data_IF_601016876367
#
_entry.id   IF_601016876367
#
_cell.length_a   1.000
_cell.length_b   1.000
_cell.length_c   1.000
_cell.angle_alpha   90.00
_cell.angle_beta   90.00
_cell.angle_gamma   90.00
#
_symmetry.space_group_name_H-M   'P 1'
#
loop_
_entity.id
_entity.type
_entity.pdbx_description
1 polymer ?
#
# COMPACT_ATOMS: atom_id res chain seq x y z
N UNK A 1 -15.14 6.31 14.01
CA UNK A 1 -14.48 6.67 12.80
C UNK A 1 -13.36 6.34 12.59
N UNK A 2 -12.90 6.64 11.26
CA UNK A 2 -11.77 5.84 11.11
C UNK A 2 -10.89 7.42 10.56
N UNK A 3 -10.06 8.25 10.96
CA UNK A 3 -9.18 9.69 11.13
C UNK A 3 -8.28 8.83 10.26
N UNK A 4 -7.62 7.89 10.40
CA UNK A 4 -6.35 7.36 9.87
C UNK A 4 -6.97 5.70 8.92
N UNK A 5 -6.09 5.65 7.84
CA UNK A 5 -6.28 4.64 6.94
C UNK A 5 -4.80 3.93 6.10
N UNK A 6 -4.82 3.30 5.65
CA UNK A 6 -3.85 2.61 5.04
C UNK A 6 -4.52 2.24 3.64
N UNK A 7 -3.88 2.45 2.61
CA UNK A 7 -4.10 2.12 1.22
C UNK A 7 -2.63 0.74 0.62
N UNK A 8 -3.75 0.07 0.15
CA UNK A 8 -2.64 -1.24 -0.28
C UNK A 8 -2.89 -0.99 -1.95
N UNK A 9 -2.22 -1.41 -2.66
CA UNK A 9 -2.40 -1.51 -4.38
C UNK A 9 -1.86 -2.26 -5.13
N UNK A 10 -2.96 -3.27 -5.40
CA UNK A 10 -1.93 -4.44 -6.06
C UNK A 10 -2.23 -4.42 -7.90
N UNK A 11 -1.29 -4.62 -8.37
CA UNK A 11 -1.01 -4.80 -9.84
C UNK A 11 -1.78 -5.68 -10.19
N UNK A 12 -3.12 -5.08 -10.67
CA UNK A 12 -4.25 -5.74 -11.33
C UNK A 12 -3.42 -6.49 -12.87
N UNK A 13 -2.75 -6.27 -13.22
CA UNK A 13 -2.56 -6.92 -14.58
C UNK A 13 -1.69 -8.30 -14.50
N UNK A 14 -1.36 -8.36 -13.23
CA UNK A 14 -0.31 -9.30 -12.81
C UNK A 14 -1.69 -10.62 -12.79
N UNK A 15 -1.28 -11.68 -12.66
CA UNK A 15 -2.12 -13.11 -13.09
C UNK A 15 -1.51 -14.15 -11.64
N UNK A 16 -2.11 -13.17 -10.64
CA UNK A 16 -1.40 -14.01 -9.23
C UNK A 16 -2.45 -14.74 -8.84
N UNK A 17 -2.23 -15.45 -7.94
CA UNK A 17 -2.91 -16.73 -7.04
C UNK A 17 -3.95 -15.70 -5.95
N UNK A 18 -4.98 -16.07 -5.61
CA UNK A 18 -5.59 -15.30 -4.49
C UNK A 18 -4.70 -15.48 -3.03
N UNK A 19 -3.69 -16.44 -2.73
CA UNK A 19 -2.65 -16.43 -1.72
C UNK A 19 -1.93 -15.84 -2.55
N UNK A 20 -1.43 -15.36 -3.04
CA UNK A 20 -0.21 -14.59 -3.66
C UNK A 20 -0.51 -13.20 -3.42
N UNK A 21 -1.32 -12.78 -3.95
CA UNK A 21 -2.24 -11.74 -3.49
C UNK A 21 -1.98 -11.14 -2.44
N UNK A 22 -2.87 -12.01 -1.51
CA UNK A 22 -3.16 -12.02 0.13
C UNK A 22 -1.36 -11.64 0.65
N UNK A 23 -0.50 -12.33 0.36
CA UNK A 23 0.61 -12.24 0.68
C UNK A 23 1.60 -10.95 0.77
N UNK A 24 1.24 -11.04 -0.95
CA UNK A 24 1.75 -9.27 -1.35
C UNK A 24 1.23 -8.43 -0.48
N UNK A 25 -0.02 -8.39 0.23
CA UNK A 25 -0.89 -7.36 0.28
C UNK A 25 -0.18 -6.88 1.99
N UNK A 26 0.00 -8.14 2.64
CA UNK A 26 0.59 -8.35 3.58
C UNK A 26 2.00 -7.62 3.92
N UNK A 27 2.60 -8.08 2.76
CA UNK A 27 4.03 -7.47 2.90
C UNK A 27 4.00 -5.78 2.44
N UNK A 28 2.98 -5.10 1.94
CA UNK A 28 2.90 -4.05 1.65
C UNK A 28 2.83 -2.76 2.64
N UNK A 29 1.32 -4.04 3.59
CA UNK A 29 0.62 -3.23 4.92
C UNK A 29 1.90 -3.43 6.00
N UNK A 30 2.72 -4.14 6.10
CA UNK A 30 3.66 -4.22 7.34
C UNK A 30 4.88 -3.28 6.79
N UNK A 31 5.46 -3.22 5.57
CA UNK A 31 6.25 -2.44 5.00
C UNK A 31 5.73 -0.92 5.40
N UNK A 32 4.45 -0.43 5.13
CA UNK A 32 4.25 0.64 4.93
C UNK A 32 3.84 1.29 6.54
N UNK A 33 3.61 0.42 6.92
CA UNK A 33 3.13 1.12 8.72
C UNK A 33 4.11 1.21 9.39
N UNK A 34 5.66 0.07 8.75
CA UNK A 34 6.98 -0.20 9.67
C UNK A 34 7.61 1.53 9.76
N UNK A 35 7.55 1.68 8.43
CA UNK A 35 7.87 3.13 7.71
C UNK A 35 7.02 4.16 8.29
N UNK A 36 5.83 4.33 8.55
CA UNK A 36 5.15 4.74 9.06
C UNK A 36 5.50 4.77 10.68
N UNK A 37 5.59 4.15 11.46
CA UNK A 37 6.15 4.05 13.07
C UNK A 37 7.34 4.71 13.17
N UNK A 38 8.69 4.80 12.05
CA UNK A 38 9.42 5.52 12.28
C UNK A 38 9.58 7.23 11.84
N UNK A 39 8.41 7.11 10.66
CA UNK A 39 8.95 8.72 10.44
C UNK A 39 7.69 9.77 10.62
N UNK A 40 6.24 9.02 11.16
CA UNK A 40 5.16 9.68 11.91
C UNK A 40 4.88 8.73 13.34
N UNK A 41 5.22 8.38 13.95
CA UNK A 41 4.88 7.82 15.14
C UNK A 41 3.16 7.85 15.84
N UNK A 42 3.05 9.04 15.69
CA UNK A 42 1.73 9.24 15.91
C UNK A 42 0.48 9.21 15.21
N UNK A 43 0.70 8.92 13.77
CA UNK A 43 -0.35 8.91 12.80
C UNK A 43 -0.60 6.99 13.03
N UNK A 44 0.67 5.99 12.89
CA UNK A 44 0.92 4.78 13.57
C UNK A 44 0.01 4.35 14.38
N UNK A 45 0.07 4.77 15.87
CA UNK A 45 -0.35 5.01 16.93
C UNK A 45 -1.90 5.59 16.74
N UNK A 46 -2.31 6.38 15.94
CA UNK A 46 -3.45 6.73 16.03
C UNK A 46 -4.48 5.44 15.14
N UNK A 47 -3.84 5.33 14.07
CA UNK A 47 -4.23 3.89 13.37
C UNK A 47 -4.71 2.87 14.09
N UNK A 48 -3.66 2.37 14.79
CA UNK A 48 -3.40 1.30 15.39
C UNK A 48 -4.49 1.22 16.66
N UNK A 49 -4.99 2.45 17.25
CA UNK A 49 -6.15 2.47 18.56
C UNK A 49 -7.37 2.86 17.63
N UNK A 50 -7.44 3.26 16.26
CA UNK A 50 -8.78 3.36 15.60
C UNK A 50 -8.88 1.73 14.61
N UNK A 51 -8.07 0.56 14.63
CA UNK A 51 -8.52 -0.66 14.31
C UNK A 51 -7.64 -1.19 12.86
N UNK A 52 -6.79 0.18 12.76
CA UNK A 52 -6.12 -0.20 11.49
C UNK A 52 -6.62 -0.61 10.50
N UNK A 53 -7.60 0.19 9.95
CA UNK A 53 -8.02 0.17 9.01
C UNK A 53 -7.45 0.45 7.14
N UNK A 54 -8.01 -0.64 6.37
CA UNK A 54 -7.02 -0.71 5.44
C UNK A 54 -8.15 -0.90 3.91
N UNK A 55 -7.95 -0.62 3.17
CA UNK A 55 -8.69 -0.70 1.68
C UNK A 55 -7.06 -1.36 0.73
N UNK A 56 -7.40 -2.58 0.11
CA UNK A 56 -7.20 -2.65 -1.38
C UNK A 56 -7.75 -2.64 -2.40
N UNK A 57 -7.46 -1.91 -3.43
CA UNK A 57 -7.35 -1.53 -4.57
C UNK A 57 -6.46 -2.00 -5.50
N UNK A 58 -7.06 -1.67 -6.79
CA UNK A 58 -6.57 -2.19 -7.79
C UNK A 58 -5.64 -1.20 -8.88
N UNK A 59 -4.62 -1.56 -8.87
CA UNK A 59 -3.34 -1.04 -9.42
C UNK A 59 -3.21 -1.52 -11.00
N UNK A 60 -3.24 -0.35 -12.40
CA UNK A 60 -2.93 -0.73 -13.28
C UNK A 60 -2.52 -1.80 -13.97
N UNK A 61 -1.01 -1.08 -13.52
CA UNK A 61 0.07 -1.90 -13.27
C UNK A 61 1.89 -1.03 -12.96
N UNK A 62 2.49 -1.63 -13.34
CA UNK A 62 3.49 -0.89 -12.51
C UNK A 62 3.65 0.09 -12.19
N UNK A 63 4.18 0.95 -14.22
CA UNK A 63 3.82 2.31 -14.05
C UNK A 63 3.05 3.03 -13.34
N UNK A 64 2.18 2.93 -12.88
CA UNK A 64 0.77 3.03 -11.92
C UNK A 64 1.14 3.21 -10.46
N UNK A 65 1.86 2.03 -10.17
CA UNK A 65 1.97 1.85 -9.12
C UNK A 65 3.69 2.97 -8.31
N UNK A 66 4.21 3.13 -9.38
CA UNK A 66 5.58 4.35 -9.20
C UNK A 66 5.15 5.36 -9.49
N UNK A 67 3.68 5.79 -10.11
CA UNK A 67 3.84 7.20 -10.27
C UNK A 67 2.75 7.76 -8.78
N UNK A 68 2.01 6.67 -7.93
CA UNK A 68 1.65 6.69 -6.88
C UNK A 68 2.34 6.95 -5.77
N UNK A 69 3.42 6.07 -5.61
CA UNK A 69 4.23 5.99 -4.76
C UNK A 69 5.31 7.38 -5.02
N UNK A 70 5.93 8.21 -5.96
CA UNK A 70 6.36 9.13 -6.68
C UNK A 70 5.32 10.44 -5.47
N UNK A 71 3.69 10.47 -5.91
CA UNK A 71 2.52 11.44 -5.26
C UNK A 71 2.98 11.25 -3.82
N UNK A 72 2.56 10.02 -2.97
CA UNK A 72 2.27 9.91 -2.08
C UNK A 72 3.73 10.36 -1.61
N UNK A 73 5.03 10.28 -2.10
CA UNK A 73 6.05 10.73 -1.21
C UNK A 73 6.25 12.60 -1.10
N UNK A 74 5.71 12.82 -2.17
CA UNK A 74 5.55 14.52 -2.32
C UNK A 74 4.74 14.89 -1.48
N UNK A 75 3.63 14.47 -0.58
CA UNK A 75 2.77 15.00 0.03
C UNK A 75 3.47 14.11 1.39
N UNK A 76 4.85 13.76 1.85
CA UNK A 76 5.19 13.20 2.89
C UNK A 76 4.52 12.12 3.88
N UNK A 77 3.64 11.23 2.63
CA UNK A 77 3.08 10.07 2.87
C UNK A 77 3.79 8.91 3.07
N UNK A 78 3.92 8.42 3.68
CA UNK A 78 4.75 6.62 4.47
C UNK A 78 4.62 5.84 3.67
N UNK A 79 5.26 5.49 2.55
CA UNK A 79 4.64 4.09 1.25
C UNK A 79 5.73 3.42 1.18
N UNK A 80 5.82 2.42 0.78
CA UNK A 80 6.52 1.24 0.25
C UNK A 80 5.99 0.45 -0.74
N UNK A 81 6.95 0.11 -2.12
CA UNK A 81 6.82 -0.37 -2.86
C UNK A 81 7.67 -1.86 -2.76
N UNK A 82 6.64 -2.84 -3.11
CA UNK A 82 6.92 -4.07 -2.75
C UNK A 82 7.64 -5.10 -3.99
N UNK A 83 8.87 -5.43 -3.55
CA UNK A 83 9.15 -6.85 -5.06
C UNK A 83 8.82 -7.67 -4.58
N UNK A 84 8.76 -8.54 -5.55
CA UNK A 84 8.42 -10.40 -5.40
C UNK A 84 10.19 -10.90 -4.94
N UNK A 85 10.06 -11.81 -4.11
CA UNK A 85 11.24 -12.49 -3.90
C UNK A 85 11.39 -13.35 -4.84
N UNK A 86 10.65 -13.82 -5.71
CA UNK A 86 10.65 -14.78 -6.66
C UNK A 86 11.20 -16.12 -6.50
N UNK A 87 10.53 -16.70 -5.40
CA UNK A 87 10.25 -18.16 -4.76
C UNK A 87 9.05 -18.76 -5.27
N UNK A 88 8.06 -17.92 -6.16
CA UNK A 88 6.78 -18.40 -6.28
C UNK A 88 6.57 -18.18 -7.73
N UNK A 89 5.32 -17.91 -8.19
CA UNK A 89 4.84 -18.34 -9.79
C UNK A 89 4.61 -16.61 -10.33
N UNK A 90 5.73 -16.04 -10.20
CA UNK A 90 6.38 -14.42 -10.67
C UNK A 90 7.61 -14.89 -10.72
N UNK A 91 8.28 -13.86 -11.69
CA UNK A 91 9.73 -13.69 -11.72
C UNK A 91 10.29 -13.09 -10.59
N UNK A 92 11.94 -13.02 -10.08
CA UNK A 92 12.40 -12.20 -9.22
C UNK A 92 12.35 -10.70 -9.49
N UNK A 93 12.29 -9.84 -8.54
CA UNK A 93 11.89 -8.34 -8.53
C UNK A 93 10.87 -7.80 -9.22
N UNK A 94 10.30 -8.56 -9.43
CA UNK A 94 8.47 -8.21 -9.92
C UNK A 94 8.29 -7.35 -8.38
N UNK A 95 7.66 -6.47 -9.11
CA UNK A 95 6.88 -5.36 -8.58
C UNK A 95 5.47 -5.22 -8.30
N UNK A 96 4.88 -5.79 -7.56
CA UNK A 96 3.51 -6.63 -7.09
C UNK A 96 2.35 -5.59 -6.47
N UNK A 97 3.27 -4.91 -5.50
CA UNK A 97 1.91 -3.65 -4.72
C UNK A 97 2.63 -2.77 -4.55
N UNK A 98 1.92 -1.57 -3.44
CA UNK A 98 2.33 -0.40 -3.27
C UNK A 98 1.37 -0.26 -1.84
N UNK A 99 2.43 -0.06 -0.34
CA UNK A 99 1.46 0.42 0.88
C UNK A 99 1.77 1.60 0.81
N UNK A 100 0.74 2.45 1.32
CA UNK A 100 0.39 4.11 1.45
C UNK A 100 -0.23 4.46 2.80
N UNK A 101 0.38 4.56 3.45
CA UNK A 101 -0.08 5.19 4.98
C UNK A 101 0.52 3.59 6.06
N UNK A 102 0.17 3.93 7.08
CA UNK A 102 -1.31 4.53 7.49
C UNK A 102 -1.18 6.45 7.89
N UNK A 103 -1.92 6.99 7.12
CA UNK A 103 -2.22 8.66 7.24
C UNK A 103 -3.28 9.13 7.27
N UNK A 104 -3.65 10.34 7.75
CA UNK A 104 -4.97 11.59 7.95
C UNK A 104 -5.55 10.65 6.76
N UNK A 105 -6.88 9.76 6.58
CA UNK A 105 -7.72 9.30 5.45
C UNK A 105 -8.27 10.75 4.51
N UNK A 106 -8.31 11.85 4.68
CA UNK A 106 -7.92 12.65 3.67
C UNK A 106 -7.04 12.77 2.20
N UNK A 107 -5.84 12.82 3.13
CA UNK A 107 -4.46 13.01 2.36
C UNK A 107 -4.29 11.66 1.78
N UNK A 108 -4.62 10.13 1.93
CA UNK A 108 -4.75 9.03 1.14
C UNK A 108 -5.32 9.17 0.64
N UNK A 109 -6.68 9.86 0.49
CA UNK A 109 -7.73 10.00 -1.10
C UNK A 109 -7.34 10.92 -1.64
N UNK A 110 -6.62 11.75 -1.59
CA UNK A 110 -5.75 12.51 -2.63
C UNK A 110 -4.96 11.63 -3.61
N UNK A 111 -4.06 10.57 -3.14
CA UNK A 111 -3.57 9.66 -3.94
C UNK A 111 -4.41 8.59 -4.08
N UNK A 112 -5.18 8.01 -4.00
CA UNK A 112 -5.98 6.82 -4.21
C UNK A 112 -7.05 7.15 -4.32
N UNK A 113 -7.74 7.92 -4.02
CA UNK A 113 -9.79 8.20 -4.37
C UNK A 113 -9.91 7.97 -5.78
N UNK A 114 -9.22 7.51 -6.60
CA UNK A 114 -10.10 7.43 -8.25
C UNK A 114 -9.70 5.58 -8.29
N UNK A 115 -8.66 4.85 -7.50
CA UNK A 115 -9.03 3.63 -7.94
C UNK A 115 -9.98 2.95 -7.03
N UNK A 116 -10.08 1.61 -7.76
CA UNK A 116 -11.11 0.99 -7.57
C UNK A 116 -10.74 -0.04 -6.72
N UNK A 117 -12.20 -0.70 -5.78
CA UNK A 117 -11.75 -2.02 -4.92
C UNK A 117 -10.90 -2.93 -5.89
N UNK A 118 -10.33 -3.66 -5.20
CA UNK A 118 -9.78 -5.19 -5.62
C UNK A 118 -11.00 -5.67 -5.96
#
# INVERSE_FOLDING_TARGET
MFNYKQAIIIRADLRMSKGKVASQAAHAAVAAAEKCRKIKPEWFKAWIEEGQKKVVLKGRDEEELRKLLREAEALGLPAALIEDAGLTEIPPGTVTALGIGPAPSDLVDKITGKLKLL
#
